data_IF_504004256105
#
_entry.id   IF_504004256105
#
_cell.length_a   1.000
_cell.length_b   1.000
_cell.length_c   1.000
_cell.angle_alpha   90.00
_cell.angle_beta   90.00
_cell.angle_gamma   90.00
#
_symmetry.space_group_name_H-M   'P 1'
#
loop_
_entity.id
_entity.type
_entity.pdbx_description
1 polymer ?
#
# COMPACT_ATOMS: atom_id res chain seq x y z
N UNK A 1 20.59 -11.14 -15.52
CA UNK A 1 20.69 -10.07 -14.30
C UNK A 1 22.14 -9.12 -14.34
N UNK A 2 22.24 -8.99 -15.04
CA UNK A 2 24.02 -8.81 -15.44
C UNK A 2 23.85 -7.12 -14.97
N UNK A 3 23.04 -6.17 -15.42
CA UNK A 3 23.13 -5.40 -15.33
C UNK A 3 23.08 -4.74 -13.41
N UNK A 4 22.33 -5.46 -13.14
CA UNK A 4 22.00 -5.32 -11.60
C UNK A 4 23.27 -6.38 -10.37
N UNK A 5 24.22 -6.53 -11.36
CA UNK A 5 24.97 -7.57 -10.84
C UNK A 5 25.97 -6.24 -11.05
N UNK A 6 26.54 -5.86 -11.61
CA UNK A 6 27.48 -4.96 -11.96
C UNK A 6 27.41 -3.76 -11.27
N UNK A 7 26.32 -3.20 -11.08
CA UNK A 7 25.54 -2.22 -9.95
C UNK A 7 26.15 -2.81 -8.77
N UNK A 8 25.61 -4.27 -8.61
CA UNK A 8 26.39 -4.69 -7.35
C UNK A 8 27.74 -4.97 -6.83
N UNK A 9 28.34 -4.60 -7.93
CA UNK A 9 30.20 -5.27 -7.79
C UNK A 9 30.56 -3.20 -7.40
N UNK A 10 30.14 -2.38 -8.43
CA UNK A 10 30.44 -0.90 -7.97
C UNK A 10 29.71 -0.46 -6.58
N UNK A 11 28.92 -0.83 -5.62
CA UNK A 11 27.95 -0.18 -4.63
C UNK A 11 28.34 -1.38 -3.30
N UNK A 12 28.31 -2.59 -3.80
CA UNK A 12 28.53 -3.87 -2.69
C UNK A 12 27.20 -4.04 -2.63
N UNK A 13 26.09 -3.29 -2.81
CA UNK A 13 24.49 -4.14 -3.04
C UNK A 13 24.81 -5.41 -3.33
N UNK A 14 23.17 -6.29 -3.15
CA UNK A 14 23.15 -7.67 -3.06
C UNK A 14 21.73 -7.46 -3.38
N UNK A 15 21.17 -7.76 -4.84
CA UNK A 15 19.56 -8.28 -5.14
C UNK A 15 19.34 -9.55 -3.97
N UNK A 16 18.25 -9.62 -3.49
CA UNK A 16 17.22 -10.39 -2.28
C UNK A 16 16.43 -11.05 -3.38
N UNK A 17 16.89 -12.30 -3.96
CA UNK A 17 15.67 -12.58 -5.21
C UNK A 17 14.26 -13.37 -4.36
N UNK A 18 15.11 -13.64 -3.32
CA UNK A 18 13.38 -14.52 -2.05
C UNK A 18 12.00 -13.63 -2.04
N UNK A 19 13.01 -11.51 -1.93
CA UNK A 19 12.00 -10.40 -1.67
C UNK A 19 11.52 -10.15 -3.05
N UNK A 20 12.37 -10.40 -4.08
CA UNK A 20 12.02 -9.94 -5.45
C UNK A 20 11.02 -10.92 -5.85
N UNK A 21 10.10 -10.04 -7.04
CA UNK A 21 8.70 -10.63 -7.60
C UNK A 21 8.81 -10.19 -8.75
N UNK A 22 8.55 -10.83 -10.02
CA UNK A 22 8.01 -10.37 -10.88
C UNK A 22 6.74 -10.18 -11.27
N UNK A 23 5.82 -9.18 -11.50
CA UNK A 23 4.28 -9.06 -11.85
C UNK A 23 3.86 -9.04 -13.38
N UNK A 24 4.03 -9.51 -14.13
CA UNK A 24 3.82 -9.48 -15.61
C UNK A 24 2.32 -8.69 -15.68
N UNK A 25 2.49 -7.99 -16.96
CA UNK A 25 1.08 -6.95 -17.05
C UNK A 25 0.71 -7.23 -18.51
N UNK A 26 0.03 -7.84 -18.62
CA UNK A 26 -0.43 -7.87 -20.26
C UNK A 26 0.67 -8.84 -20.91
N UNK A 27 1.09 -9.58 -20.99
CA UNK A 27 2.64 -10.82 -21.51
C UNK A 27 1.58 -11.91 -21.69
N UNK A 28 1.75 -12.61 -22.89
CA UNK A 28 1.60 -13.72 -23.02
C UNK A 28 2.45 -14.81 -22.43
N UNK A 29 2.30 -16.51 -22.67
CA UNK A 29 3.35 -17.37 -22.49
C UNK A 29 4.71 -17.41 -22.66
N UNK A 30 5.29 -16.82 -24.20
CA UNK A 30 6.37 -16.77 -24.59
C UNK A 30 7.36 -15.69 -24.20
N UNK A 31 6.06 -14.57 -23.61
CA UNK A 31 6.76 -13.43 -22.70
C UNK A 31 7.48 -14.10 -21.10
N UNK A 32 6.65 -15.24 -21.16
CA UNK A 32 6.42 -15.55 -19.38
C UNK A 32 7.71 -16.20 -19.13
N UNK A 33 8.05 -16.94 -20.54
CA UNK A 33 9.17 -17.52 -20.79
C UNK A 33 11.01 -17.12 -20.65
N UNK A 34 10.69 -16.15 -21.61
CA UNK A 34 12.11 -15.27 -21.47
C UNK A 34 12.16 -14.44 -20.40
N UNK A 35 10.95 -13.85 -19.27
CA UNK A 35 10.65 -13.78 -18.15
C UNK A 35 11.87 -14.50 -17.06
N UNK A 36 11.37 -15.60 -17.05
CA UNK A 36 11.46 -16.67 -15.83
C UNK A 36 12.76 -17.31 -16.42
N UNK A 37 13.66 -17.33 -17.40
CA UNK A 37 15.08 -17.51 -17.83
C UNK A 37 15.71 -16.19 -17.53
N UNK A 38 15.44 -15.16 -18.10
CA UNK A 38 16.38 -13.80 -17.38
C UNK A 38 16.54 -13.72 -15.91
N UNK A 39 15.43 -13.62 -15.16
CA UNK A 39 14.92 -13.37 -14.05
C UNK A 39 14.64 -14.24 -12.86
N UNK A 40 15.25 -15.13 -12.03
CA UNK A 40 15.51 -16.10 -11.80
C UNK A 40 14.74 -15.74 -9.88
N UNK A 41 13.55 -15.24 -10.58
CA UNK A 41 12.74 -14.93 -9.13
C UNK A 41 10.79 -15.14 -9.11
N UNK A 42 10.31 -14.90 -8.47
CA UNK A 42 9.05 -15.61 -8.15
C UNK A 42 8.24 -15.04 -9.58
N UNK A 43 7.36 -15.39 -10.27
CA UNK A 43 6.52 -14.75 -11.17
C UNK A 43 5.35 -14.72 -10.41
N UNK A 44 4.68 -13.80 -9.56
CA UNK A 44 3.26 -13.41 -9.19
C UNK A 44 2.25 -12.92 -10.17
N UNK A 45 1.29 -12.71 -9.72
CA UNK A 45 0.12 -12.01 -10.55
C UNK A 45 -0.10 -10.88 -10.28
N UNK A 46 -0.44 -9.83 -11.08
CA UNK A 46 -1.02 -8.17 -11.13
C UNK A 46 -2.24 -8.46 -10.98
N UNK A 47 -3.38 -7.81 -9.89
CA UNK A 47 -2.67 -6.73 -9.18
C UNK A 47 -2.17 -7.10 -7.96
N UNK A 48 -1.26 -6.63 -7.54
CA UNK A 48 -0.28 -6.58 -6.13
C UNK A 48 -0.15 -5.28 -5.17
N UNK A 49 0.19 -5.40 -4.07
CA UNK A 49 0.12 -4.71 -2.61
C UNK A 49 1.63 -4.23 -2.81
N UNK A 50 1.91 -3.01 -3.21
CA UNK A 50 2.96 -1.71 -2.96
C UNK A 50 3.41 -1.06 -2.46
N UNK A 51 3.65 -0.70 -1.24
CA UNK A 51 3.78 0.24 0.02
C UNK A 51 2.57 -0.11 0.59
N UNK A 52 2.66 -1.37 0.86
CA UNK A 52 0.89 -0.92 1.64
C UNK A 52 -0.20 -0.39 0.67
N UNK A 53 -0.24 -0.50 -0.70
CA UNK A 53 -1.31 0.19 -1.25
C UNK A 53 -1.47 -0.87 -1.91
N UNK A 54 -2.68 -0.93 -2.71
CA UNK A 54 -3.28 -1.73 -3.82
C UNK A 54 -2.57 -1.01 -5.16
N UNK A 55 -1.62 -1.57 -5.52
CA UNK A 55 -1.23 -1.53 -7.02
C UNK A 55 -2.62 -2.33 -8.19
N UNK A 56 -3.52 -1.20 -9.08
CA UNK A 56 -4.15 -1.84 -9.99
C UNK A 56 -4.24 -0.98 -11.18
N UNK A 57 -4.05 -1.56 -12.51
CA UNK A 57 -4.23 -1.05 -13.25
C UNK A 57 -5.90 -0.17 -13.93
N UNK A 58 -6.75 -0.65 -12.88
CA UNK A 58 -8.33 -0.29 -12.96
C UNK A 58 -8.71 0.89 -11.56
N UNK A 59 -9.41 1.18 -11.55
CA UNK A 59 -9.66 1.99 -10.66
C UNK A 59 -10.42 0.83 -9.56
N UNK A 60 -10.53 0.82 -8.24
CA UNK A 60 -10.70 0.31 -7.25
C UNK A 60 -11.69 0.39 -6.71
N UNK A 61 -12.35 -1.02 -6.76
CA UNK A 61 -13.30 -1.09 -6.34
C UNK A 61 -13.66 -1.24 -4.67
N UNK A 62 -15.49 -0.77 -4.77
CA UNK A 62 -15.38 -0.59 -3.17
C UNK A 62 -14.98 -1.91 -2.22
N UNK A 63 -14.66 -2.68 -2.74
CA UNK A 63 -14.43 -4.74 -1.70
C UNK A 63 -12.74 -4.01 -1.24
N UNK A 64 -11.96 -3.41 -2.47
CA UNK A 64 -10.72 -3.60 -2.38
C UNK A 64 -10.21 -1.92 -2.12
N UNK A 65 -11.03 -1.06 -1.60
CA UNK A 65 -11.00 0.18 -0.64
C UNK A 65 -11.55 -0.07 0.76
N UNK A 66 -12.42 -0.68 1.32
CA UNK A 66 -13.17 -1.45 2.02
C UNK A 66 -11.77 -1.73 3.44
N UNK A 67 -11.11 -2.72 2.91
CA UNK A 67 -9.81 -3.31 3.72
C UNK A 67 -8.87 -1.78 4.17
N UNK A 68 -8.87 -0.78 3.39
CA UNK A 68 -7.53 0.31 3.70
C UNK A 68 -8.46 1.19 4.38
N UNK A 69 -10.24 1.22 4.91
CA UNK A 69 -10.54 2.23 5.90
C UNK A 69 -10.75 1.36 6.68
N UNK A 70 -10.81 -0.34 6.89
CA UNK A 70 -10.94 -0.89 8.22
C UNK A 70 -9.53 -1.08 8.57
N UNK A 71 -8.63 -0.86 8.22
CA UNK A 71 -7.46 -0.65 8.50
C UNK A 71 -6.75 0.73 9.65
N UNK A 72 -7.97 2.00 9.26
CA UNK A 72 -7.84 2.47 9.58
C UNK A 72 -8.55 3.19 10.50
N UNK A 73 -9.43 1.97 11.13
CA UNK A 73 -10.64 1.98 11.79
C UNK A 73 -9.68 1.27 13.02
N UNK A 74 -9.15 0.28 12.62
CA UNK A 74 -8.41 -0.88 14.08
C UNK A 74 -6.97 0.30 14.70
N UNK A 75 -6.49 1.09 14.14
CA UNK A 75 -5.90 1.83 15.07
C UNK A 75 -6.85 3.14 16.02
N UNK A 76 -8.10 3.42 16.22
CA UNK A 76 -8.33 4.03 16.97
C UNK A 76 -8.74 3.61 18.54
N UNK A 77 -9.24 1.92 18.28
CA UNK A 77 -9.12 1.16 19.85
C UNK A 77 -7.77 1.66 20.48
N UNK A 78 -6.59 1.28 19.57
CA UNK A 78 -5.01 1.62 20.14
C UNK A 78 -4.75 2.91 20.84
N UNK A 79 -5.15 3.94 20.93
CA UNK A 79 -5.28 5.58 21.05
C UNK A 79 -5.89 5.87 22.82
N UNK A 80 -6.71 4.19 23.08
CA UNK A 80 -7.31 4.37 24.28
C UNK A 80 -8.07 5.76 24.88
N UNK A 81 -8.70 6.35 23.80
CA UNK A 81 -9.74 7.48 23.69
C UNK A 81 -9.93 7.64 25.31
N UNK A 82 -10.79 7.04 26.01
CA UNK A 82 -10.62 7.29 27.22
C UNK A 82 -10.27 7.77 28.08
N UNK A 83 -8.80 7.61 28.07
CA UNK A 83 -7.74 8.16 28.91
C UNK A 83 -7.56 9.58 28.51
N UNK A 84 -7.88 9.96 27.25
CA UNK A 84 -7.36 11.13 26.75
C UNK A 84 -8.26 11.95 26.73
N UNK A 85 -8.40 13.38 27.10
CA UNK A 85 -8.62 14.65 26.84
C UNK A 85 -9.37 14.88 25.66
N UNK A 86 -10.45 15.47 25.08
CA UNK A 86 -11.03 15.99 24.05
C UNK A 86 -9.87 16.59 22.69
N UNK A 87 -9.20 17.58 23.91
CA UNK A 87 -7.77 18.48 23.19
C UNK A 87 -7.17 17.32 22.32
N UNK A 88 -6.43 16.39 23.35
CA UNK A 88 -5.62 15.49 22.89
C UNK A 88 -6.21 14.30 21.85
N UNK A 89 -7.61 14.10 21.76
CA UNK A 89 -8.47 13.19 20.75
C UNK A 89 -8.48 14.30 19.30
N UNK A 90 -8.73 15.61 19.07
CA UNK A 90 -8.41 16.27 18.37
C UNK A 90 -7.20 16.56 18.00
N UNK A 91 -5.69 16.54 18.57
CA UNK A 91 -4.62 16.51 17.96
C UNK A 91 -4.31 15.50 17.35
N UNK A 92 -4.59 14.28 18.11
CA UNK A 92 -4.23 12.79 17.09
C UNK A 92 -5.32 12.75 15.69
N UNK A 93 -6.09 12.80 15.50
CA UNK A 93 -7.44 13.08 14.56
C UNK A 93 -6.44 14.48 13.43
N UNK A 94 -6.14 15.74 13.84
CA UNK A 94 -5.57 16.40 13.03
C UNK A 94 -4.42 16.38 12.24
N UNK A 95 -3.15 15.75 13.36
CA UNK A 95 -1.95 14.97 12.70
C UNK A 95 -2.21 13.57 12.29
N UNK A 96 -2.07 13.14 13.02
CA UNK A 96 -2.33 11.00 12.67
C UNK A 96 -3.02 10.60 11.78
N UNK A 97 -4.29 10.77 11.85
CA UNK A 97 -5.11 10.12 11.05
C UNK A 97 -4.96 11.54 9.25
N UNK A 98 -4.62 12.64 9.61
CA UNK A 98 -4.73 13.23 8.32
C UNK A 98 -3.27 12.75 7.43
N UNK A 99 -2.15 12.65 8.03
CA UNK A 99 -0.72 11.98 7.29
C UNK A 99 -1.04 10.90 7.12
N UNK A 100 -2.58 9.87 7.56
CA UNK A 100 -2.71 8.81 6.92
C UNK A 100 -3.08 8.40 5.52
N UNK A 101 -4.36 9.70 5.75
CA UNK A 101 -5.23 10.01 4.69
C UNK A 101 -4.35 10.71 3.80
N UNK A 102 -3.49 11.66 4.01
CA UNK A 102 -2.85 12.26 3.03
C UNK A 102 -1.88 11.57 2.12
N UNK A 103 -1.18 10.24 2.83
CA UNK A 103 -0.90 8.86 2.07
C UNK A 103 -1.07 7.70 0.93
N UNK A 104 -2.57 7.85 1.75
CA UNK A 104 -3.20 6.97 0.65
C UNK A 104 -3.54 8.08 -0.46
N UNK A 105 -4.20 9.62 -0.49
CA UNK A 105 -4.93 9.97 -1.59
C UNK A 105 -3.51 10.81 -2.14
N UNK A 106 -2.54 10.45 -1.91
CA UNK A 106 -1.15 10.42 -2.51
C UNK A 106 -1.05 9.31 -4.12
N UNK A 107 -1.86 8.57 -3.72
CA UNK A 107 -1.46 7.42 -4.80
C UNK A 107 -3.16 6.51 -5.51
N UNK A 108 -3.82 7.08 -4.65
CA UNK A 108 -5.04 6.43 -4.75
C UNK A 108 -6.27 7.62 -5.16
N UNK A 109 -6.83 7.10 -6.05
CA UNK A 109 -8.39 8.30 -6.27
C UNK A 109 -9.06 7.37 -5.04
N UNK A 110 -9.54 8.09 -4.09
CA UNK A 110 -10.14 8.11 -2.79
C UNK A 110 -11.54 8.42 -3.22
N UNK A 111 -12.74 7.22 -3.19
CA UNK A 111 -13.82 7.98 -4.01
C UNK A 111 -14.54 8.77 -2.52
N UNK A 112 -15.58 9.53 -2.98
CA UNK A 112 -16.52 10.65 -2.26
C UNK A 112 -17.15 9.47 -0.81
N UNK A 113 -17.78 8.38 -1.26
CA UNK A 113 -18.16 7.34 -0.18
C UNK A 113 -16.91 7.55 0.43
N UNK A 114 -16.03 6.94 0.62
CA UNK A 114 -14.61 6.56 1.16
C UNK A 114 -14.57 7.39 2.43
N UNK A 115 -14.12 8.87 1.61
CA UNK A 115 -13.90 10.26 2.62
C UNK A 115 -15.34 9.94 3.63
N UNK A 116 -16.39 10.00 3.12
CA UNK A 116 -17.52 10.28 4.30
C UNK A 116 -17.32 8.91 5.29
N UNK A 117 -16.76 7.74 4.86
CA UNK A 117 -16.66 6.96 6.14
C UNK A 117 -15.55 6.73 6.49
N UNK A 118 -14.56 7.38 6.35
CA UNK A 118 -12.78 8.10 7.16
C UNK A 118 -13.47 9.23 8.14
N UNK A 119 -14.20 10.10 7.39
CA UNK A 119 -15.20 11.44 8.36
C UNK A 119 -15.72 10.92 9.57
N UNK A 120 -16.82 9.92 9.18
CA UNK A 120 -17.29 9.34 9.83
C UNK A 120 -16.77 8.61 11.00
N UNK A 121 -15.51 7.65 10.60
CA UNK A 121 -14.48 7.40 11.90
C UNK A 121 -14.07 8.30 12.63
N UNK A 122 -13.22 9.43 12.27
CA UNK A 122 -12.96 10.68 12.57
C UNK A 122 -13.90 11.47 13.54
N UNK A 123 -14.98 11.72 13.31
CA UNK A 123 -16.26 12.19 14.29
C UNK A 123 -16.53 11.20 15.14
N UNK A 124 -16.05 9.91 15.00
CA UNK A 124 -16.48 8.87 16.38
C UNK A 124 -16.17 8.78 17.36
N UNK A 125 -14.53 8.95 16.85
CA UNK A 125 -13.13 9.51 17.97
C UNK A 125 -12.85 10.52 18.51
N UNK A 126 -13.89 11.51 18.06
CA UNK A 126 -13.87 13.05 18.55
C UNK A 126 -14.41 12.99 19.69
#
# INVERSE_FOLDING_TARGET
MDILHLFGESSGLKTNLQKSNVLPIRCGEPELDILQQLLPCEISVFPCRYLGLPLSLKKLTKAQIQPIIDQIADQLPGWKADLMTRAGRKVQVQFVLTAMLIYLAMALDFPPWAIKAVDKLRRGFL
#
